data_IF_935960108448
#
_entry.id   IF_935960108448
#
_cell.length_a   1.000
_cell.length_b   1.000
_cell.length_c   1.000
_cell.angle_alpha   90.00
_cell.angle_beta   90.00
_cell.angle_gamma   90.00
#
_symmetry.space_group_name_H-M   'P 1'
#
loop_
_entity.id
_entity.type
_entity.pdbx_description
1 polymer ?
#
# COMPACT_ATOMS: atom_id res chain seq x y z
N UNK A 1 -1.67 7.96 24.75
CA UNK A 1 -3.18 7.53 24.50
C UNK A 1 -3.05 6.02 23.92
N UNK A 2 -3.36 5.40 24.81
CA UNK A 2 -3.54 3.52 25.06
C UNK A 2 -4.49 3.20 23.88
N UNK A 3 -4.66 2.78 22.31
CA UNK A 3 -5.12 1.78 21.54
C UNK A 3 -6.05 1.15 22.44
N UNK A 4 -7.15 1.62 22.45
CA UNK A 4 -8.56 0.46 22.75
C UNK A 4 -8.20 -0.78 21.56
N UNK A 5 -8.36 -1.68 22.42
CA UNK A 5 -8.31 -3.06 21.79
C UNK A 5 -9.47 -3.21 21.39
N UNK A 6 -10.69 -3.66 19.95
CA UNK A 6 -12.16 -3.72 19.93
C UNK A 6 -12.43 -5.56 20.62
N UNK A 7 -13.78 -4.84 21.30
CA UNK A 7 -13.83 -5.99 22.10
C UNK A 7 -13.82 -7.41 20.86
N UNK A 8 -13.85 -8.74 21.89
CA UNK A 8 -13.93 -10.23 21.19
C UNK A 8 -15.18 -10.39 20.39
N UNK A 9 -16.35 -9.40 20.53
CA UNK A 9 -17.27 -9.55 19.94
C UNK A 9 -17.20 -9.74 17.97
N UNK A 10 -16.11 -8.68 17.88
CA UNK A 10 -15.77 -8.46 16.16
C UNK A 10 -14.77 -9.67 16.33
N UNK A 11 -14.64 -10.48 16.36
CA UNK A 11 -13.79 -12.13 15.85
C UNK A 11 -14.72 -12.62 15.76
N UNK A 12 -14.46 -13.49 14.71
CA UNK A 12 -15.19 -15.17 14.37
C UNK A 12 -15.23 -15.38 15.62
N UNK A 13 -16.61 -15.90 16.53
CA UNK A 13 -16.64 -16.74 17.27
C UNK A 13 -16.07 -17.86 17.42
N UNK A 14 -15.78 -18.60 15.94
CA UNK A 14 -15.01 -19.97 16.17
C UNK A 14 -13.75 -19.95 14.95
N UNK A 15 -12.86 -20.17 15.22
CA UNK A 15 -11.83 -20.81 14.39
C UNK A 15 -12.02 -21.89 13.31
N UNK A 16 -12.33 -21.17 12.90
CA UNK A 16 -12.81 -22.66 11.26
C UNK A 16 -12.32 -23.94 11.78
N UNK A 17 -13.15 -24.51 12.83
CA UNK A 17 -12.90 -26.09 13.20
C UNK A 17 -13.82 -26.86 12.73
N UNK A 18 -13.80 -27.29 11.46
CA UNK A 18 -14.74 -27.98 10.48
C UNK A 18 -13.90 -28.23 8.81
N UNK A 19 -14.41 -29.25 7.99
CA UNK A 19 -13.70 -28.91 6.40
C UNK A 19 -14.65 -27.80 6.05
N UNK A 20 -13.70 -26.78 5.80
CA UNK A 20 -14.12 -25.58 4.93
C UNK A 20 -15.00 -26.14 3.64
N UNK A 21 -16.17 -25.09 3.57
CA UNK A 21 -17.03 -26.03 2.51
C UNK A 21 -16.42 -24.82 1.47
N UNK A 22 -16.19 -25.10 -0.01
CA UNK A 22 -15.59 -24.16 -1.06
C UNK A 22 -16.89 -23.42 -1.68
N UNK A 23 -16.66 -22.64 -1.71
CA UNK A 23 -17.87 -21.81 -2.21
C UNK A 23 -18.67 -22.70 -3.63
N UNK A 24 -18.19 -23.67 -4.24
CA UNK A 24 -18.89 -24.56 -5.51
C UNK A 24 -19.74 -24.96 -4.53
N UNK A 25 -19.33 -25.78 -2.97
CA UNK A 25 -20.04 -26.94 -2.62
C UNK A 25 -21.50 -26.08 -2.01
N UNK A 26 -20.93 -24.74 -1.41
CA UNK A 26 -22.26 -24.16 -0.48
C UNK A 26 -22.99 -23.67 -2.09
N UNK A 27 -22.76 -22.93 -2.79
CA UNK A 27 -23.60 -22.91 -4.48
C UNK A 27 -24.33 -24.01 -4.45
N UNK A 28 -23.67 -25.04 -4.43
CA UNK A 28 -24.68 -26.52 -5.54
C UNK A 28 -25.47 -26.43 -3.91
N UNK A 29 -25.68 -26.63 -2.72
CA UNK A 29 -26.54 -26.93 -1.83
C UNK A 29 -27.59 -26.31 -1.65
N UNK A 30 -27.41 -24.68 -2.05
CA UNK A 30 -28.29 -23.97 -2.21
C UNK A 30 -29.08 -24.14 -3.27
N UNK A 31 -28.73 -24.27 -4.69
CA UNK A 31 -29.78 -24.99 -5.87
C UNK A 31 -30.13 -25.72 -5.28
N UNK A 32 -29.67 -27.82 -4.38
CA UNK A 32 -30.20 -28.72 -4.55
C UNK A 32 -31.55 -28.20 -3.38
N UNK A 33 -31.48 -27.11 -2.42
CA UNK A 33 -32.93 -27.12 -1.66
C UNK A 33 -34.11 -26.20 -2.10
N UNK A 34 -33.68 -26.09 -3.19
CA UNK A 34 -35.03 -25.37 -4.34
C UNK A 34 -35.17 -24.22 -3.74
N UNK A 35 -34.43 -23.28 -2.84
CA UNK A 35 -34.18 -21.68 -2.93
C UNK A 35 -33.03 -21.54 -3.89
N UNK A 36 -33.49 -22.14 -5.02
CA UNK A 36 -32.74 -21.23 -6.01
C UNK A 36 -33.91 -19.74 -6.51
N UNK A 37 -33.57 -18.68 -6.61
CA UNK A 37 -34.22 -17.33 -6.59
C UNK A 37 -35.35 -16.76 -5.58
N UNK A 38 -34.78 -15.38 -4.89
CA UNK A 38 -35.99 -14.92 -4.44
C UNK A 38 -36.29 -15.23 -3.36
N UNK A 39 -35.64 -16.33 -1.80
CA UNK A 39 -36.12 -16.11 -0.66
C UNK A 39 -35.64 -14.42 -0.33
N UNK A 40 -36.31 -13.57 0.03
CA UNK A 40 -36.58 -12.55 0.38
C UNK A 40 -35.56 -11.84 1.56
N UNK A 41 -34.39 -11.62 0.97
CA UNK A 41 -33.63 -11.11 1.54
C UNK A 41 -33.92 -9.77 1.42
N UNK A 42 -34.14 -9.48 2.90
CA UNK A 42 -34.29 -7.96 3.28
C UNK A 42 -33.23 -7.42 3.69
N UNK A 43 -31.76 -7.43 3.21
CA UNK A 43 -30.71 -7.57 3.51
C UNK A 43 -30.47 -5.52 3.00
N UNK A 44 -30.74 -4.40 3.90
CA UNK A 44 -30.47 -3.25 4.21
C UNK A 44 -29.23 -3.29 4.35
N UNK A 45 -28.34 -2.50 2.96
CA UNK A 45 -27.08 -1.82 3.71
C UNK A 45 -27.35 -0.56 4.16
N UNK A 46 -26.96 0.07 5.39
CA UNK A 46 -26.86 1.51 5.51
C UNK A 46 -25.31 2.04 5.60
N UNK A 47 -25.39 3.52 5.31
CA UNK A 47 -24.17 4.37 5.65
C UNK A 47 -23.39 4.16 7.12
N UNK A 48 -23.28 3.32 7.35
CA UNK A 48 -22.46 2.98 8.87
C UNK A 48 -21.63 3.45 8.99
N UNK A 49 -20.59 4.21 9.46
CA UNK A 49 -18.84 4.40 9.04
C UNK A 49 -17.78 3.08 9.42
N UNK A 50 -18.38 1.89 9.87
CA UNK A 50 -17.52 0.70 10.44
C UNK A 50 -17.66 -0.46 8.96
N UNK A 51 -18.66 -0.23 8.67
CA UNK A 51 -18.73 -1.25 7.13
C UNK A 51 -17.82 -1.21 6.35
N UNK A 52 -16.92 -2.63 5.37
CA UNK A 52 -16.27 -2.33 4.32
C UNK A 52 -16.84 -1.31 3.38
N UNK A 53 -16.27 -0.57 2.71
CA UNK A 53 -16.96 0.32 1.60
C UNK A 53 -16.95 -0.71 0.41
N UNK A 54 -18.61 -0.68 0.01
CA UNK A 54 -19.10 -1.64 -0.25
C UNK A 54 -17.98 -1.92 -1.63
N UNK A 55 -17.69 -3.05 -2.24
CA UNK A 55 -17.36 -3.21 -3.94
C UNK A 55 -18.00 -2.43 -4.72
N UNK A 56 -17.64 -1.54 -5.61
CA UNK A 56 -18.33 -0.89 -7.02
C UNK A 56 -18.93 -2.38 -7.94
N UNK A 57 -19.46 -3.47 -7.64
CA UNK A 57 -19.74 -4.34 -8.58
C UNK A 57 -21.41 -4.95 -8.48
N UNK A 58 -22.23 -3.81 -8.35
CA UNK A 58 -23.46 -3.41 -7.78
C UNK A 58 -24.07 -2.51 -8.47
N UNK A 59 -23.42 -1.55 -9.05
CA UNK A 59 -23.57 -0.21 -9.55
C UNK A 59 -24.36 -0.52 -11.43
N UNK A 60 -24.53 -1.33 -11.49
CA UNK A 60 -25.71 -1.16 -12.78
C UNK A 60 -26.73 -0.80 -13.06
N UNK A 61 -27.34 0.28 -11.71
CA UNK A 61 -28.65 0.41 -11.37
C UNK A 61 -28.79 1.62 -10.92
N UNK A 62 -27.93 1.82 -9.93
CA UNK A 62 -27.79 3.41 -9.28
C UNK A 62 -27.82 5.01 -9.85
N UNK A 63 -28.58 5.25 -9.75
CA UNK A 63 -28.77 6.66 -10.13
C UNK A 63 -29.35 7.67 -8.63
N UNK A 64 -28.30 8.13 -8.86
CA UNK A 64 -28.21 8.94 -7.15
C UNK A 64 -29.19 10.20 -7.16
N UNK A 65 -29.98 10.61 -6.54
CA UNK A 65 -31.15 10.99 -5.94
C UNK A 65 -30.78 12.51 -5.85
N UNK A 66 -29.61 13.20 -6.67
CA UNK A 66 -28.89 14.39 -6.16
C UNK A 66 -28.75 15.35 -7.75
N UNK A 67 -28.10 16.83 -7.41
CA UNK A 67 -28.02 17.02 -8.48
C UNK A 67 -26.47 16.54 -9.70
N UNK A 68 -26.35 15.59 -11.19
CA UNK A 68 -26.09 15.10 -11.29
C UNK A 68 -24.60 15.75 -11.94
N UNK A 69 -23.55 15.81 -10.47
CA UNK A 69 -22.18 15.64 -10.55
C UNK A 69 -21.58 15.45 -11.67
N UNK A 70 -20.97 15.65 -13.11
CA UNK A 70 -20.73 15.28 -14.16
C UNK A 70 -19.67 13.98 -14.10
N UNK A 71 -19.83 12.66 -13.84
CA UNK A 71 -18.84 11.91 -13.43
C UNK A 71 -17.74 11.92 -14.32
N UNK A 72 -17.25 12.71 -15.23
CA UNK A 72 -16.12 12.80 -15.58
C UNK A 72 -15.44 13.86 -14.63
N UNK A 73 -16.35 15.01 -14.05
CA UNK A 73 -15.54 15.77 -13.33
C UNK A 73 -15.00 15.17 -11.93
N UNK A 74 -15.49 14.17 -11.21
CA UNK A 74 -15.78 13.26 -10.34
C UNK A 74 -14.53 12.46 -10.61
N UNK A 75 -14.19 11.51 -12.03
CA UNK A 75 -13.57 10.61 -12.15
C UNK A 75 -12.04 11.50 -12.21
N UNK A 76 -12.12 13.13 -12.50
CA UNK A 76 -10.71 13.38 -13.37
C UNK A 76 -10.34 13.69 -11.41
N UNK A 77 -11.05 14.49 -10.21
CA UNK A 77 -11.19 14.82 -9.03
C UNK A 77 -10.03 13.72 -8.45
N UNK A 78 -10.61 12.52 -8.76
CA UNK A 78 -10.18 11.19 -7.72
C UNK A 78 -8.77 10.79 -8.66
N UNK A 79 -8.34 10.94 -9.99
CA UNK A 79 -7.37 10.38 -10.43
C UNK A 79 -6.45 12.14 -9.80
N UNK A 80 -6.62 13.23 -9.92
CA UNK A 80 -5.88 14.07 -9.43
C UNK A 80 -5.48 13.70 -8.26
N UNK A 81 -6.24 13.74 -7.29
CA UNK A 81 -6.05 13.15 -6.06
C UNK A 81 -4.67 12.37 -5.83
N UNK A 82 -5.38 11.02 -6.32
CA UNK A 82 -4.49 9.81 -6.72
C UNK A 82 -2.97 10.13 -6.84
N UNK A 83 -2.79 10.84 -7.95
CA UNK A 83 -1.30 11.38 -8.34
C UNK A 83 -0.29 12.47 -7.22
N UNK A 84 -1.60 12.98 -7.05
CA UNK A 84 -1.19 14.14 -5.79
C UNK A 84 -0.42 13.10 -4.80
N UNK A 85 -1.27 12.56 -3.94
CA UNK A 85 -1.12 10.97 -3.04
C UNK A 85 0.32 10.44 -3.19
N UNK A 86 0.11 9.65 -4.72
CA UNK A 86 1.78 9.41 -5.30
C UNK A 86 2.68 10.14 -5.26
N UNK A 87 2.91 11.54 -5.78
CA UNK A 87 3.70 11.77 -5.74
C UNK A 87 4.21 12.57 -4.14
N UNK A 88 3.42 12.75 -3.49
CA UNK A 88 3.79 13.17 -2.00
C UNK A 88 4.18 11.93 -1.38
N UNK A 89 3.58 10.75 -1.52
CA UNK A 89 4.25 9.46 -0.85
C UNK A 89 6.07 9.02 -1.50
N UNK A 90 6.20 9.52 -2.41
CA UNK A 90 7.44 9.39 -3.57
C UNK A 90 8.44 10.62 -2.77
N UNK A 91 7.48 11.54 -2.81
CA UNK A 91 8.85 12.82 -1.83
C UNK A 91 9.06 12.15 -0.45
N UNK A 92 8.47 11.57 0.34
CA UNK A 92 9.03 11.34 1.26
C UNK A 92 10.02 9.85 1.48
N UNK A 93 9.51 9.06 0.45
CA UNK A 93 10.82 8.13 -0.11
C UNK A 93 11.87 8.39 -0.49
N UNK A 94 12.17 9.33 -1.18
CA UNK A 94 13.30 9.97 -1.51
C UNK A 94 13.78 10.39 -0.11
N UNK A 95 13.44 11.14 0.27
CA UNK A 95 13.72 11.82 1.49
C UNK A 95 14.67 10.70 2.20
N UNK A 96 13.98 9.86 2.88
CA UNK A 96 14.26 8.85 3.65
C UNK A 96 15.42 8.03 3.21
N UNK A 97 15.36 7.67 1.75
CA UNK A 97 16.25 7.49 0.79
C UNK A 97 18.09 8.04 0.82
N UNK A 98 17.50 9.42 0.42
CA UNK A 98 18.76 10.20 0.76
C UNK A 98 19.36 10.11 2.09
N UNK A 99 18.60 10.69 3.14
CA UNK A 99 18.92 10.09 4.63
C UNK A 99 20.28 8.95 4.79
N UNK A 100 19.24 7.74 4.67
CA UNK A 100 19.99 6.50 4.96
C UNK A 100 20.94 6.34 3.95
N UNK A 101 21.09 6.76 2.82
CA UNK A 101 22.07 6.73 1.48
C UNK A 101 23.83 7.53 2.29
N UNK A 102 22.90 8.76 2.95
CA UNK A 102 23.86 9.90 3.22
C UNK A 102 25.01 8.95 4.88
N UNK A 103 24.28 8.51 5.45
CA UNK A 103 24.43 7.93 6.67
C UNK A 103 25.24 6.45 6.28
N UNK A 104 25.21 5.78 5.38
CA UNK A 104 25.88 4.93 4.93
C UNK A 104 27.42 5.44 4.06
N UNK A 105 27.46 6.70 3.36
CA UNK A 105 28.55 6.90 2.33
C UNK A 105 29.35 7.62 3.69
N UNK A 106 28.93 8.07 4.97
CA UNK A 106 29.77 8.76 6.17
C UNK A 106 30.41 7.17 6.41
N UNK A 107 29.86 6.15 6.76
CA UNK A 107 30.60 5.16 7.25
C UNK A 107 31.48 4.47 6.43
N UNK A 108 31.44 4.08 4.98
CA UNK A 108 32.03 4.10 4.07
C UNK A 108 33.37 4.94 3.64
N UNK A 109 33.09 6.32 3.96
CA UNK A 109 34.15 7.40 4.16
C UNK A 109 34.91 7.18 5.66
N UNK A 110 34.78 6.64 6.46
CA UNK A 110 35.64 6.55 7.68
C UNK A 110 35.99 5.46 7.66
N UNK A 111 35.66 4.12 7.00
CA UNK A 111 35.95 3.16 6.50
C UNK A 111 37.25 3.22 5.61
N UNK A 112 37.36 3.65 4.89
CA UNK A 112 38.35 4.68 3.72
C UNK A 112 39.62 5.09 4.09
N UNK A 113 39.09 6.27 5.25
CA UNK A 113 40.17 6.90 6.13
C UNK A 113 41.09 6.04 7.00
N UNK A 114 39.90 5.05 7.86
CA UNK A 114 40.69 3.98 9.26
C UNK A 114 41.77 3.41 8.32
N UNK A 115 41.42 2.82 7.09
CA UNK A 115 42.08 1.75 6.31
C UNK A 115 43.10 2.03 5.62
N UNK A 116 43.31 3.44 5.23
CA UNK A 116 43.91 3.93 4.36
C UNK A 116 44.29 3.68 2.90
N UNK A 117 42.53 3.36 2.67
CA UNK A 117 42.60 2.72 1.17
C UNK A 117 41.47 4.01 0.64
N UNK A 118 42.07 4.43 -0.86
CA UNK A 118 41.55 5.50 -1.59
C UNK A 118 40.61 4.74 -2.60
N UNK A 119 40.79 3.41 -2.96
CA UNK A 119 39.85 2.79 -3.85
C UNK A 119 39.57 1.62 -3.55
N UNK A 120 38.44 0.87 -4.22
CA UNK A 120 37.89 -0.37 -3.75
C UNK A 120 37.18 -0.92 -4.70
N UNK A 121 37.88 -2.24 -5.25
CA UNK A 121 37.07 -2.63 -6.81
C UNK A 121 35.43 -3.12 -6.29
N UNK A 122 34.57 -3.06 -7.08
CA UNK A 122 33.14 -3.75 -6.64
C UNK A 122 32.58 -4.39 -7.85
N UNK A 123 31.51 -4.74 -8.17
CA UNK A 123 30.78 -5.33 -8.88
C UNK A 123 30.62 -4.36 -10.26
N UNK A 124 30.24 -3.21 -9.27
CA UNK A 124 29.55 -2.38 -10.16
C UNK A 124 31.09 -1.18 -10.99
N UNK A 125 31.99 -1.85 -10.73
CA UNK A 125 33.44 -0.38 -11.12
C UNK A 125 34.28 -0.57 -9.96
N UNK A 126 35.07 1.03 -10.44
CA UNK A 126 35.97 1.05 -8.85
C UNK A 126 35.14 1.78 -8.08
N UNK A 127 35.08 1.72 -7.28
CA UNK A 127 34.33 2.96 -5.90
C UNK A 127 35.80 4.00 -5.48
N UNK A 128 36.17 5.14 -5.72
CA UNK A 128 37.17 5.74 -5.53
C UNK A 128 36.89 7.10 -4.56
N UNK A 129 37.95 7.10 -3.20
CA UNK A 129 37.68 8.50 -2.56
C UNK A 129 38.42 9.86 -3.68
N UNK A 130 37.65 10.77 -3.51
CA UNK A 130 38.77 11.76 -4.07
C UNK A 130 38.35 13.21 -3.13
N UNK A 131 39.27 13.91 -3.54
CA UNK A 131 39.03 15.34 -2.82
C UNK A 131 38.68 16.49 -3.92
N UNK A 132 37.77 16.98 -3.37
CA UNK A 132 36.89 18.21 -4.64
C UNK A 132 38.19 19.52 -4.11
N UNK A 133 38.19 20.42 -5.14
CA UNK A 133 39.02 21.43 -4.86
C UNK A 133 39.06 22.25 -3.95
N UNK A 134 37.70 22.14 -2.82
CA UNK A 134 37.63 22.81 -1.61
C UNK A 134 37.93 21.77 -0.44
N UNK A 135 38.53 20.72 -0.93
CA UNK A 135 39.20 19.65 0.05
C UNK A 135 37.74 18.99 0.80
N UNK A 136 36.90 19.07 0.20
CA UNK A 136 36.23 18.19 1.00
C UNK A 136 35.98 16.64 -0.05
N UNK A 137 36.00 15.61 0.97
CA UNK A 137 35.71 14.14 0.47
C UNK A 137 34.95 13.53 0.24
N UNK A 138 34.53 12.94 -1.11
CA UNK A 138 33.53 12.68 -1.99
C UNK A 138 34.02 11.16 -2.80
N UNK A 139 33.21 9.97 -2.04
CA UNK A 139 33.08 9.15 -3.29
C UNK A 139 32.64 9.16 -4.84
N UNK A 140 33.67 8.40 -5.53
CA UNK A 140 33.72 8.36 -6.93
C UNK A 140 32.88 7.29 -7.64
N UNK A 141 32.44 6.52 -8.18
CA UNK A 141 32.07 4.98 -9.04
C UNK A 141 32.87 5.07 -10.15
N UNK A 142 33.71 4.62 -10.61
CA UNK A 142 34.66 4.66 -11.90
C UNK A 142 33.99 3.32 -12.76
N UNK A 143 33.01 3.45 -13.71
CA UNK A 143 32.88 2.42 -14.45
C UNK A 143 33.91 1.34 -15.35
#
# INVERSE_FOLDING_TARGET
GQLRQPAQELYLKNRLKGHPASCAKLRARAAASGSGAESACACAFGDNPGIYPNPLLHLNGFQPSGPAVDPTVRDQALRIQNLVRRYLDLREKLRRLDAEFGEVEKQVLELFRGEGVDSLPTPMGTLRLVHRDDGSPRMVLEL
#
